data_IF_854028208388
#
_entry.id   IF_854028208388
#
_cell.length_a   1.000
_cell.length_b   1.000
_cell.length_c   1.000
_cell.angle_alpha   90.00
_cell.angle_beta   90.00
_cell.angle_gamma   90.00
#
_symmetry.space_group_name_H-M   'P 1'
#
loop_
_entity.id
_entity.type
_entity.pdbx_description
1 polymer ?
#
# COMPACT_ATOMS: atom_id res chain seq x y z
N UNK A 1 8.95 7.79 50.26
CA UNK A 1 7.83 8.13 50.77
C UNK A 1 6.88 7.84 49.94
N UNK A 2 6.08 6.51 49.86
CA UNK A 2 4.90 6.21 48.95
C UNK A 2 5.07 6.10 47.53
N UNK A 3 5.26 4.76 47.04
CA UNK A 3 5.44 3.87 45.63
C UNK A 3 3.67 3.89 45.50
N UNK A 4 3.40 4.03 44.32
CA UNK A 4 2.48 3.94 44.08
C UNK A 4 2.24 2.61 42.42
N UNK A 5 1.87 1.51 43.07
CA UNK A 5 1.74 0.73 42.52
C UNK A 5 0.67 0.56 41.40
N UNK A 6 0.66 0.37 40.60
CA UNK A 6 0.18 0.00 38.77
C UNK A 6 -0.12 -1.38 38.89
N UNK A 7 -1.28 -1.75 39.09
CA UNK A 7 -1.56 -3.27 38.99
C UNK A 7 -2.69 -3.17 37.99
N UNK A 8 -1.82 -3.24 37.00
CA UNK A 8 -2.92 -3.76 35.76
C UNK A 8 -3.53 -5.19 35.89
N UNK A 9 -4.82 -5.16 35.95
CA UNK A 9 -5.69 -5.92 35.82
C UNK A 9 -5.29 -6.67 34.25
N UNK A 10 -4.56 -7.26 33.99
CA UNK A 10 -4.80 -8.51 32.66
C UNK A 10 -6.30 -9.15 32.22
N UNK A 11 -7.32 -8.53 31.69
CA UNK A 11 -8.39 -9.12 32.09
C UNK A 11 -7.99 -10.09 30.10
N UNK A 12 -8.41 -11.21 29.92
CA UNK A 12 -8.09 -11.73 28.62
C UNK A 12 -9.15 -11.07 27.69
N UNK A 13 -8.68 -10.28 26.58
CA UNK A 13 -9.72 -10.19 25.80
C UNK A 13 -9.92 -11.13 24.89
N UNK A 14 -11.55 -11.77 25.50
CA UNK A 14 -12.46 -12.63 24.41
C UNK A 14 -13.37 -11.86 23.48
N UNK A 15 -12.03 -12.17 22.11
CA UNK A 15 -13.01 -11.53 20.65
C UNK A 15 -13.99 -12.48 20.61
N UNK A 16 -15.14 -11.81 21.32
CA UNK A 16 -16.80 -12.05 20.65
C UNK A 16 -17.00 -11.20 18.99
N UNK A 17 -16.39 -12.44 17.93
CA UNK A 17 -16.52 -11.97 16.85
C UNK A 17 -17.95 -12.04 16.69
N UNK A 18 -18.57 -10.99 15.75
CA UNK A 18 -19.69 -10.62 15.38
C UNK A 18 -20.43 -12.53 14.83
N UNK A 19 -21.23 -13.28 15.76
CA UNK A 19 -21.72 -14.38 15.26
C UNK A 19 -22.58 -14.05 13.50
N UNK A 20 -22.01 -14.00 12.78
CA UNK A 20 -22.95 -14.31 11.49
C UNK A 20 -23.46 -15.53 11.19
N UNK A 21 -25.19 -15.48 11.73
CA UNK A 21 -25.99 -16.92 11.46
C UNK A 21 -25.25 -17.19 9.81
N UNK A 22 -25.40 -18.13 9.74
CA UNK A 22 -25.60 -19.14 8.17
C UNK A 22 -26.61 -18.81 7.81
N UNK A 23 -26.78 -18.36 7.12
CA UNK A 23 -28.40 -18.00 6.06
C UNK A 23 -27.99 -19.28 4.69
N UNK A 24 -28.91 -20.26 4.86
CA UNK A 24 -28.90 -21.42 4.52
C UNK A 24 -29.16 -20.94 2.99
N UNK A 25 -28.29 -21.42 1.93
CA UNK A 25 -28.67 -21.59 0.44
C UNK A 25 -29.56 -22.27 0.21
N UNK A 26 -30.89 -21.84 -0.27
CA UNK A 26 -32.08 -22.50 -0.44
C UNK A 26 -32.27 -22.31 -1.87
N UNK A 27 -32.06 -23.39 -2.67
CA UNK A 27 -32.33 -23.63 -4.39
C UNK A 27 -33.34 -23.39 -4.36
N UNK A 28 -33.61 -22.38 -5.02
CA UNK A 28 -35.40 -22.32 -5.55
C UNK A 28 -34.95 -22.20 -7.37
N UNK A 29 -35.28 -22.50 -8.09
CA UNK A 29 -35.55 -22.12 -9.31
C UNK A 29 -37.04 -21.74 -9.53
N UNK A 30 -36.86 -20.55 -10.16
CA UNK A 30 -38.01 -20.08 -10.69
C UNK A 30 -37.15 -18.70 -12.18
N UNK A 31 -38.55 -19.12 -13.20
CA UNK A 31 -38.06 -18.80 -14.29
C UNK A 31 -37.92 -16.84 -14.60
N UNK A 32 -36.97 -16.28 -15.46
CA UNK A 32 -36.89 -15.32 -15.83
C UNK A 32 -37.48 -14.28 -16.10
N UNK A 33 -38.27 -13.34 -14.58
CA UNK A 33 -39.09 -12.33 -14.93
C UNK A 33 -38.28 -10.90 -15.39
N UNK A 34 -38.99 -10.09 -16.00
CA UNK A 34 -38.37 -9.17 -16.64
C UNK A 34 -37.74 -7.93 -16.46
N UNK A 35 -36.71 -7.75 -15.85
CA UNK A 35 -35.58 -7.01 -15.28
C UNK A 35 -35.85 -5.71 -16.56
N UNK A 36 -36.28 -4.67 -16.20
CA UNK A 36 -36.09 -3.28 -16.78
C UNK A 36 -34.69 -2.58 -16.82
N UNK A 37 -34.17 -2.14 -17.34
CA UNK A 37 -32.31 -2.01 -17.10
C UNK A 37 -32.46 0.26 -16.99
N UNK A 38 -33.08 0.03 -15.92
CA UNK A 38 -32.77 1.71 -15.39
C UNK A 38 -31.38 1.81 -14.78
N UNK A 39 -30.45 2.60 -15.47
CA UNK A 39 -29.21 2.80 -15.00
C UNK A 39 -27.92 1.79 -15.81
N UNK A 40 -27.92 1.73 -17.06
CA UNK A 40 -26.76 1.79 -17.71
C UNK A 40 -25.43 2.93 -17.23
N UNK A 41 -24.81 2.34 -16.18
CA UNK A 41 -23.59 3.29 -15.78
C UNK A 41 -22.73 2.22 -17.11
N UNK A 42 -22.11 2.86 -18.45
CA UNK A 42 -21.08 2.68 -18.71
C UNK A 42 -19.82 2.39 -17.65
N UNK A 43 -19.29 0.97 -18.15
CA UNK A 43 -18.49 0.43 -17.24
C UNK A 43 -16.71 1.00 -18.35
N UNK A 44 -16.45 1.91 -17.74
CA UNK A 44 -15.40 1.95 -18.57
C UNK A 44 -14.47 0.83 -17.53
N UNK A 45 -13.93 -0.25 -19.21
CA UNK A 45 -13.40 -1.43 -18.68
C UNK A 45 -11.93 -1.27 -18.43
N UNK A 46 -11.18 -1.47 -17.17
CA UNK A 46 -10.03 -1.52 -16.99
C UNK A 46 -9.19 -1.85 -17.96
N UNK A 47 -8.86 -0.18 -18.62
CA UNK A 47 -7.95 -0.47 -19.74
C UNK A 47 -6.96 -1.44 -19.97
N UNK A 48 -6.89 -2.60 -20.85
CA UNK A 48 -5.44 -3.34 -21.41
C UNK A 48 -4.36 -2.60 -20.75
N UNK A 49 -3.42 -3.50 -19.70
CA UNK A 49 -2.14 -2.93 -19.87
C UNK A 49 -1.72 -2.62 -21.27
N UNK A 50 -1.00 -1.36 -21.62
CA UNK A 50 0.17 -1.67 -22.71
C UNK A 50 0.51 -2.82 -23.10
N UNK A 51 1.16 -3.05 -23.97
CA UNK A 51 2.15 -4.32 -24.58
C UNK A 51 3.40 -4.03 -23.97
N UNK A 52 4.10 -4.78 -23.10
CA UNK A 52 5.59 -3.99 -22.76
C UNK A 52 5.95 -2.90 -21.91
N UNK A 53 4.85 -2.28 -21.13
CA UNK A 53 4.95 -1.13 -20.33
C UNK A 53 4.94 -1.75 -18.43
N UNK A 54 5.94 -1.49 -17.34
CA UNK A 54 5.90 -1.62 -16.02
C UNK A 54 3.90 -1.83 -15.81
N UNK A 55 2.92 -2.54 -14.95
CA UNK A 55 2.14 -3.08 -14.71
C UNK A 55 1.37 -1.27 -13.96
N UNK A 56 0.89 -0.35 -14.08
CA UNK A 56 0.46 0.67 -13.45
C UNK A 56 -0.70 -0.33 -12.44
N UNK A 57 -1.33 0.88 -11.73
CA UNK A 57 -2.23 -0.07 -10.63
C UNK A 57 -3.50 -0.74 -11.59
N UNK A 58 -4.26 0.43 -12.70
CA UNK A 58 -5.17 -0.40 -13.25
C UNK A 58 -4.66 -1.89 -13.79
N UNK A 59 -3.46 -1.69 -14.46
CA UNK A 59 -3.32 -2.98 -15.18
C UNK A 59 -2.68 -3.76 -13.84
N UNK A 60 -2.44 -3.87 -13.01
CA UNK A 60 -2.08 -4.69 -11.77
C UNK A 60 -3.81 -5.28 -11.43
N UNK A 61 -4.87 -4.43 -11.81
CA UNK A 61 -5.89 -4.74 -11.26
C UNK A 61 -6.34 -5.62 -12.35
N UNK A 62 -6.80 -5.55 -13.50
CA UNK A 62 -6.48 -6.46 -14.57
C UNK A 62 -6.00 -7.37 -14.57
N UNK A 63 -5.13 -7.37 -13.87
CA UNK A 63 -4.52 -8.50 -14.03
C UNK A 63 -4.74 -9.82 -12.33
N UNK A 64 -5.29 -9.03 -11.77
CA UNK A 64 -5.63 -10.03 -10.52
C UNK A 64 -7.52 -10.27 -10.95
N UNK A 65 -7.86 -9.27 -11.56
CA UNK A 65 -9.37 -9.67 -12.20
C UNK A 65 -9.08 -10.84 -12.97
N UNK A 66 -8.18 -10.78 -14.21
CA UNK A 66 -8.21 -12.13 -14.60
C UNK A 66 -7.97 -13.69 -14.01
N UNK A 67 -6.67 -13.33 -13.34
CA UNK A 67 -6.82 -14.53 -12.37
C UNK A 67 -7.79 -15.02 -11.67
N UNK A 68 -8.90 -14.08 -11.15
CA UNK A 68 -10.33 -14.63 -10.69
C UNK A 68 -9.56 -14.13 -8.71
N UNK A 69 -8.80 -13.28 -8.43
CA UNK A 69 -8.14 -13.28 -7.59
C UNK A 69 -8.94 -11.53 -7.05
N UNK A 70 -9.31 -10.49 -7.86
CA UNK A 70 -9.55 -9.70 -7.15
C UNK A 70 -11.16 -9.51 -7.33
N UNK A 71 -11.70 -9.45 -5.85
CA UNK A 71 -13.20 -8.99 -4.97
C UNK A 71 -13.47 -7.60 -5.13
N UNK A 72 -14.51 -6.95 -6.19
CA UNK A 72 -15.62 -5.90 -6.45
C UNK A 72 -16.52 -5.74 -5.72
N UNK A 73 -16.24 -4.89 -4.76
CA UNK A 73 -17.57 -4.44 -3.78
C UNK A 73 -18.28 -3.18 -4.29
N UNK A 74 -19.83 -3.74 -4.30
CA UNK A 74 -20.47 -2.48 -5.39
C UNK A 74 -21.37 -2.13 -4.44
N UNK A 75 -21.66 -2.54 -3.25
CA UNK A 75 -22.83 -2.23 -2.41
C UNK A 75 -22.07 -0.68 -1.64
N UNK A 76 -22.49 0.24 -1.29
CA UNK A 76 -22.68 1.44 -0.75
C UNK A 76 -21.87 0.93 0.24
N UNK A 77 -20.23 1.41 0.59
CA UNK A 77 -19.78 1.35 1.77
C UNK A 77 -19.23 3.08 2.45
N UNK A 78 -18.94 3.16 3.38
CA UNK A 78 -18.57 4.22 4.50
C UNK A 78 -17.49 4.42 4.32
N UNK A 79 -16.91 4.79 4.19
CA UNK A 79 -15.66 5.44 4.47
C UNK A 79 -14.66 5.40 5.37
N UNK A 80 -15.44 5.75 6.92
CA UNK A 80 -15.94 5.47 7.88
C UNK A 80 -15.61 4.06 8.93
N UNK A 81 -14.55 3.54 8.70
CA UNK A 81 -14.05 2.51 9.38
C UNK A 81 -14.62 1.04 8.95
N UNK A 82 -15.59 1.37 7.63
CA UNK A 82 -16.24 -0.03 6.82
C UNK A 82 -15.05 -0.61 5.66
N UNK A 83 -14.63 0.65 5.28
CA UNK A 83 -13.41 0.13 4.33
C UNK A 83 -12.33 -0.59 4.61
N UNK A 84 -11.95 0.01 6.52
CA UNK A 84 -11.02 -0.58 7.00
C UNK A 84 -11.38 -1.97 7.25
N UNK A 85 -12.07 -2.00 7.94
CA UNK A 85 -12.83 -3.51 8.76
C UNK A 85 -13.38 -4.34 7.73
N UNK A 86 -13.23 -4.12 6.25
CA UNK A 86 -13.44 -4.95 5.52
C UNK A 86 -12.29 -5.11 4.79
N UNK A 87 -11.28 -4.48 4.39
CA UNK A 87 -9.89 -4.92 4.51
C UNK A 87 -9.34 -5.51 5.10
N UNK A 88 -9.61 -6.03 6.78
CA UNK A 88 -8.85 -6.88 7.86
C UNK A 88 -9.12 -7.60 7.72
N UNK A 89 -10.99 -7.97 7.47
CA UNK A 89 -11.49 -8.97 7.74
C UNK A 89 -11.24 -10.13 6.40
N UNK A 90 -10.81 -9.72 5.12
CA UNK A 90 -10.72 -10.11 4.15
C UNK A 90 -9.00 -10.69 3.89
N UNK A 91 -8.67 -11.75 3.41
CA UNK A 91 -7.67 -12.02 2.88
C UNK A 91 -7.04 -11.81 1.37
N UNK A 92 -7.83 -11.01 0.05
CA UNK A 92 -8.45 -10.61 -0.55
C UNK A 92 -8.17 -9.38 -1.45
N UNK A 93 -7.69 -9.05 -2.36
CA UNK A 93 -7.65 -7.97 -3.23
C UNK A 93 -8.94 -7.02 -3.34
N UNK A 94 -9.31 -6.18 -2.51
CA UNK A 94 -10.93 -5.04 -2.66
C UNK A 94 -10.84 -4.25 -3.25
N UNK A 95 -11.67 -4.36 -4.71
CA UNK A 95 -12.09 -2.81 -5.48
C UNK A 95 -13.47 -2.12 -4.56
N UNK A 96 -13.40 -1.21 -3.78
CA UNK A 96 -14.74 -0.86 -3.92
C UNK A 96 -14.57 0.60 -4.52
N UNK A 97 -16.43 0.13 -5.02
CA UNK A 97 -16.75 1.12 -6.45
C UNK A 97 -17.75 1.82 -5.91
N UNK A 98 -18.27 1.73 -4.83
CA UNK A 98 -19.38 3.15 -4.35
C UNK A 98 -19.18 3.69 -2.51
N UNK A 99 -18.41 4.07 -2.40
CA UNK A 99 -17.64 4.81 -1.41
C UNK A 99 -19.21 6.43 -0.61
N UNK A 100 -19.69 5.87 0.00
CA UNK A 100 -20.67 7.00 0.75
C UNK A 100 -20.04 8.31 0.51
N UNK A 101 -20.53 9.47 -0.20
CA UNK A 101 -20.38 10.76 -0.18
C UNK A 101 -19.33 10.99 -1.13
N UNK A 102 -18.57 9.71 -1.95
CA UNK A 102 -17.61 10.16 -3.12
C UNK A 102 -18.22 9.29 -4.15
N UNK A 103 -19.28 10.02 -5.01
CA UNK A 103 -19.98 9.43 -6.38
C UNK A 103 -18.67 9.24 -7.57
N UNK A 104 -18.51 7.86 -8.47
CA UNK A 104 -17.49 7.84 -9.19
C UNK A 104 -15.87 7.60 -9.05
N UNK A 105 -15.70 7.79 -7.27
CA UNK A 105 -14.12 7.38 -7.00
C UNK A 105 -14.55 5.78 -6.32
N UNK A 106 -13.28 5.47 -6.33
CA UNK A 106 -12.85 4.01 -5.74
C UNK A 106 -11.47 3.69 -5.01
N UNK A 107 -12.12 2.97 -3.98
CA UNK A 107 -10.85 2.75 -3.24
C UNK A 107 -10.12 1.31 -3.35
N UNK A 108 -8.94 1.01 -3.32
CA UNK A 108 -8.52 -0.60 -3.67
C UNK A 108 -7.53 -0.65 -2.48
N UNK A 109 -7.57 -2.23 -1.82
CA UNK A 109 -6.75 -2.40 -1.02
C UNK A 109 -6.25 -3.56 -1.14
N UNK A 110 -5.86 -4.47 0.31
CA UNK A 110 -5.11 -5.59 -0.25
C UNK A 110 -4.36 -6.07 -1.25
N UNK A 111 -3.56 -5.60 -2.31
CA UNK A 111 -3.42 -5.90 -3.69
C UNK A 111 -1.92 -6.99 -3.68
N UNK A 112 -1.03 -6.49 -2.74
CA UNK A 112 -0.54 -7.45 -2.39
C UNK A 112 -0.28 -8.81 -1.00
N UNK A 113 -1.59 -8.67 -0.54
CA UNK A 113 -2.17 -9.67 0.51
C UNK A 113 -1.47 -10.90 0.45
N UNK A 114 -1.06 -11.67 -0.79
CA UNK A 114 -0.54 -12.65 -0.89
C UNK A 114 0.62 -13.09 -1.45
N UNK A 115 1.33 -13.80 -1.68
CA UNK A 115 2.12 -14.30 -3.07
C UNK A 115 1.97 -14.02 -4.13
N UNK A 116 0.56 -14.84 -4.22
CA UNK A 116 0.12 -14.44 -5.82
C UNK A 116 -0.25 -13.40 -5.98
N UNK A 117 -0.65 -12.32 -5.34
CA UNK A 117 -0.66 -10.86 -5.47
C UNK A 117 0.70 -10.06 -5.61
N UNK A 118 1.95 -10.50 -5.32
CA UNK A 118 3.07 -10.03 -5.56
C UNK A 118 3.77 -10.87 -6.73
N UNK A 119 3.46 -12.04 -7.13
CA UNK A 119 3.83 -12.66 -8.30
C UNK A 119 3.14 -11.71 -9.70
N UNK A 120 1.56 -11.08 -9.49
CA UNK A 120 0.84 -10.31 -10.44
C UNK A 120 1.97 -9.18 -10.50
N UNK A 121 2.27 -8.14 -9.08
CA UNK A 121 2.74 -7.35 -9.25
C UNK A 121 4.43 -6.89 -9.76
N UNK A 122 4.69 -7.93 -9.95
CA UNK A 122 6.29 -8.66 -10.24
C UNK A 122 6.35 -9.16 -12.00
N UNK A 123 5.24 -9.15 -12.60
CA UNK A 123 5.13 -9.84 -13.95
C UNK A 123 5.08 -11.48 -14.14
N UNK A 124 4.87 -11.97 -12.70
CA UNK A 124 5.23 -13.52 -12.38
C UNK A 124 3.64 -14.39 -13.11
N UNK A 125 3.39 -15.22 -13.14
CA UNK A 125 2.27 -15.87 -13.36
C UNK A 125 1.70 -16.07 -12.00
N UNK A 126 0.52 -15.34 -11.39
CA UNK A 126 -0.32 -15.37 -10.17
C UNK A 126 0.09 -17.38 -9.27
N UNK A 127 0.08 -17.76 -9.98
CA UNK A 127 0.51 -19.29 -9.26
C UNK A 127 1.88 -19.50 -8.92
N UNK A 128 2.62 -19.10 -9.68
CA UNK A 128 4.08 -19.16 -9.63
C UNK A 128 4.37 -19.46 -8.20
N UNK A 129 5.51 -20.49 -7.79
CA UNK A 129 5.56 -21.49 -6.25
C UNK A 129 6.48 -20.22 -5.71
N UNK A 130 6.64 -20.61 -4.59
CA UNK A 130 7.56 -19.52 -3.47
C UNK A 130 8.76 -19.13 -3.70
N UNK A 131 9.21 -20.75 -4.02
CA UNK A 131 10.95 -20.75 -4.12
C UNK A 131 10.95 -20.20 -5.15
N UNK A 132 10.32 -20.34 -6.59
CA UNK A 132 10.78 -20.09 -7.66
C UNK A 132 10.71 -18.25 -7.49
N UNK A 133 9.45 -17.90 -7.05
CA UNK A 133 9.50 -16.43 -7.19
C UNK A 133 10.32 -15.08 -6.37
N UNK A 134 10.88 -16.26 -5.12
CA UNK A 134 12.02 -15.82 -4.26
C UNK A 134 13.01 -16.03 -5.18
N UNK A 135 13.63 -16.89 -5.96
CA UNK A 135 14.78 -17.54 -6.79
C UNK A 135 14.94 -16.26 -7.55
N UNK A 136 13.68 -16.04 -8.63
CA UNK A 136 14.38 -15.39 -9.95
C UNK A 136 13.77 -13.62 -9.21
N UNK A 137 13.19 -13.42 -8.15
CA UNK A 137 13.02 -12.17 -7.78
C UNK A 137 14.71 -11.95 -7.58
N UNK A 138 15.52 -12.21 -6.52
CA UNK A 138 17.09 -11.93 -6.27
C UNK A 138 18.02 -11.99 -7.51
N UNK A 139 17.54 -13.39 -8.12
CA UNK A 139 18.43 -12.97 -9.91
C UNK A 139 18.01 -11.69 -10.23
N UNK A 140 16.86 -11.76 -10.61
CA UNK A 140 16.57 -9.83 -11.14
C UNK A 140 17.24 -8.83 -10.51
N UNK A 141 16.90 -9.01 -9.05
CA UNK A 141 18.30 -8.13 -8.35
C UNK A 141 19.65 -7.43 -8.72
N UNK A 142 20.13 -8.88 -9.30
CA UNK A 142 21.37 -8.37 -9.89
C UNK A 142 21.87 -7.85 -10.92
N UNK A 143 20.20 -7.12 -11.91
CA UNK A 143 20.28 -6.93 -12.68
C UNK A 143 19.47 -5.38 -13.04
N UNK A 144 20.01 -4.13 -11.92
CA UNK A 144 19.50 -3.29 -11.69
C UNK A 144 18.76 -2.20 -13.47
N UNK A 145 17.73 -1.85 -13.37
CA UNK A 145 17.00 -1.11 -14.40
C UNK A 145 17.15 0.23 -14.15
N UNK A 146 17.49 0.70 -14.91
CA UNK A 146 17.63 2.74 -14.51
C UNK A 146 16.17 2.72 -14.73
N UNK A 147 15.53 4.01 -14.48
CA UNK A 147 14.03 4.91 -14.58
C UNK A 147 14.72 5.24 -16.20
N UNK A 148 13.01 5.62 -16.49
CA UNK A 148 13.37 6.64 -17.67
C UNK A 148 12.42 7.32 -17.72
N UNK A 149 13.35 9.08 -17.85
CA UNK A 149 12.33 9.94 -17.89
C UNK A 149 11.49 10.09 -19.06
N UNK A 150 10.31 11.01 -19.04
CA UNK A 150 9.11 10.77 -19.97
C UNK A 150 8.97 12.40 -19.75
N UNK A 151 7.92 13.09 -20.54
CA UNK A 151 7.66 13.91 -20.65
C UNK A 151 6.12 14.44 -20.48
N UNK A 152 5.35 13.01 -20.37
CA UNK A 152 4.16 13.18 -19.98
C UNK A 152 4.00 11.81 -18.98
N UNK A 153 2.68 11.87 -18.64
CA UNK A 153 1.87 10.26 -18.46
C UNK A 153 0.68 10.86 -17.37
N UNK A 154 -0.16 9.60 -17.56
CA UNK A 154 -1.59 9.32 -16.95
C UNK A 154 -1.84 10.31 -15.90
N UNK A 155 -0.78 10.39 -14.71
CA UNK A 155 -1.34 11.41 -13.43
C UNK A 155 -1.25 12.87 -13.89
N UNK A 156 -0.80 13.21 -15.12
CA UNK A 156 -0.84 14.42 -15.67
C UNK A 156 -1.94 14.83 -16.08
N UNK A 157 -3.35 14.63 -16.54
CA UNK A 157 -4.87 14.09 -16.62
C UNK A 157 -5.42 15.60 -16.49
N UNK A 158 -4.80 15.61 -14.88
CA UNK A 158 -5.60 16.80 -14.08
C UNK A 158 -4.45 17.22 -13.31
N UNK A 159 -4.59 18.85 -13.40
CA UNK A 159 -3.59 19.10 -12.57
C UNK A 159 -4.52 20.52 -11.11
N UNK A 160 -4.28 20.07 -10.13
CA UNK A 160 -5.15 21.19 -8.93
C UNK A 160 -3.87 22.02 -8.52
N UNK A 161 -4.08 23.14 -8.45
CA UNK A 161 -3.36 24.51 -7.87
C UNK A 161 -4.06 24.05 -6.25
N UNK A 162 -2.98 24.88 -6.01
CA UNK A 162 -2.87 25.43 -4.24
C UNK A 162 -4.65 25.58 -3.61
N UNK A 163 -4.60 26.83 -4.42
CA UNK A 163 -5.86 27.32 -3.58
C UNK A 163 -7.40 26.73 -4.10
N UNK A 164 -7.18 26.07 -4.35
CA UNK A 164 -8.53 24.85 -4.19
C UNK A 164 -8.32 23.62 -3.92
N UNK A 165 -7.40 23.16 -3.59
CA UNK A 165 -6.67 21.59 -3.42
C UNK A 165 -7.12 21.47 -1.35
N UNK A 166 -8.12 20.30 -2.21
CA UNK A 166 -8.35 19.61 -0.87
C UNK A 166 -8.10 17.97 -0.87
N UNK A 167 -7.51 17.55 0.33
CA UNK A 167 -7.53 16.20 -0.15
C UNK A 167 -8.51 15.58 0.02
N UNK A 168 -9.68 15.81 0.74
CA UNK A 168 -10.82 15.17 0.95
C UNK A 168 -11.84 14.86 0.33
N UNK A 169 -11.55 16.02 -1.58
CA UNK A 169 -12.01 15.72 -2.25
C UNK A 169 -12.00 14.08 -3.09
N UNK A 170 -10.97 13.04 -2.99
CA UNK A 170 -10.43 11.69 -2.69
C UNK A 170 -11.48 10.76 -1.35
N UNK A 171 -12.28 9.93 -1.74
CA UNK A 171 -12.40 9.13 -0.49
C UNK A 171 -10.97 8.67 0.24
N UNK A 172 -10.48 9.10 1.05
CA UNK A 172 -9.53 9.17 1.63
C UNK A 172 -10.04 8.22 3.16
N UNK A 173 -9.84 7.26 3.42
CA UNK A 173 -10.12 6.53 4.96
C UNK A 173 -9.77 6.91 6.12
N UNK A 174 -11.07 6.73 6.83
CA UNK A 174 -10.77 6.55 8.48
C UNK A 174 -10.85 5.00 8.74
N UNK A 175 -9.21 4.39 8.58
CA UNK A 175 -9.26 3.17 8.33
C UNK A 175 -9.51 2.09 9.62
N UNK A 176 -9.66 3.09 10.89
CA UNK A 176 -9.89 2.35 12.30
C UNK A 176 -10.69 3.25 13.24
N UNK A 177 -11.34 2.17 13.97
CA UNK A 177 -11.85 3.08 15.45
C UNK A 177 -10.33 3.94 16.48
N UNK A 178 -9.61 2.98 16.36
CA UNK A 178 -8.79 3.24 17.15
C UNK A 178 -7.48 4.45 16.05
N UNK A 179 -7.79 4.93 15.17
CA UNK A 179 -7.14 6.03 14.51
C UNK A 179 -8.23 7.36 15.13
N UNK A 180 -7.01 8.57 14.90
CA UNK A 180 -7.13 10.15 15.61
C UNK A 180 -8.11 10.55 13.71
N UNK A 181 -7.91 10.09 13.16
CA UNK A 181 -8.58 10.19 12.27
C UNK A 181 -8.61 9.88 10.71
N UNK A 182 -8.29 10.38 9.28
CA UNK A 182 -8.52 10.05 8.38
C UNK A 182 -6.65 10.20 8.00
N UNK A 183 -6.48 9.06 7.21
CA UNK A 183 -4.71 8.69 6.75
C UNK A 183 -5.02 8.81 5.22
N UNK A 184 -4.13 9.87 4.51
CA UNK A 184 -3.99 9.86 3.10
C UNK A 184 -2.91 8.86 2.76
N UNK A 185 -1.69 8.80 3.42
CA UNK A 185 -0.63 7.97 3.00
C UNK A 185 -0.74 6.48 4.03
N UNK A 186 -0.93 5.37 3.26
CA UNK A 186 -0.94 3.90 4.03
C UNK A 186 -0.49 3.26 3.17
N UNK A 187 -0.18 3.12 2.17
CA UNK A 187 0.22 2.81 0.64
C UNK A 187 0.32 3.70 -0.34
N UNK A 188 1.28 4.06 0.14
CA UNK A 188 1.81 4.87 -1.38
C UNK A 188 3.47 5.49 -0.63
N UNK A 189 4.22 6.24 -1.81
CA UNK A 189 5.54 6.89 -1.89
C UNK A 189 5.52 7.97 -1.48
N UNK A 190 6.48 8.45 -0.48
CA UNK A 190 7.36 9.88 -0.58
C UNK A 190 8.18 10.04 -1.20
N UNK A 191 8.23 10.35 -1.83
CA UNK A 191 9.78 11.13 -2.59
C UNK A 191 10.34 12.51 -2.41
N UNK A 192 11.47 11.98 -1.88
CA UNK A 192 12.52 13.58 -1.76
C UNK A 192 13.89 13.03 -2.25
N UNK A 193 14.87 14.35 -2.36
CA UNK A 193 15.62 14.62 -2.50
C UNK A 193 17.02 15.27 -1.91
N UNK A 194 18.50 14.74 -2.04
CA UNK A 194 19.23 14.65 -0.62
C UNK A 194 19.73 16.44 -1.28
N UNK A 195 19.24 17.23 -0.52
CA UNK A 195 19.94 18.75 -0.90
C UNK A 195 21.18 18.91 -0.79
N UNK A 196 22.33 17.99 -0.77
CA UNK A 196 23.44 17.64 -0.72
C UNK A 196 23.95 16.95 -2.27
N UNK A 197 23.72 16.08 -1.98
CA UNK A 197 23.87 14.46 -3.20
C UNK A 197 23.40 15.13 -4.32
N UNK A 198 22.05 15.06 -4.00
CA UNK A 198 20.48 14.97 -5.24
C UNK A 198 20.59 13.59 -5.09
N UNK A 199 20.85 12.38 -4.33
CA UNK A 199 20.05 11.69 -4.13
C UNK A 199 18.73 11.28 -4.08
N UNK A 200 18.19 10.37 -4.40
CA UNK A 200 16.96 10.56 -4.43
C UNK A 200 16.84 9.22 -3.38
N UNK A 201 15.14 9.55 -2.62
CA UNK A 201 14.85 8.98 -1.61
C UNK A 201 12.75 8.48 -1.86
N UNK A 202 12.61 7.30 -2.11
CA UNK A 202 11.21 7.17 -1.87
C UNK A 202 10.41 5.88 -0.98
N UNK A 203 10.42 6.35 0.15
CA UNK A 203 9.88 5.56 0.99
C UNK A 203 8.23 5.71 1.48
N UNK A 204 7.71 4.30 2.01
CA UNK A 204 6.56 4.92 2.88
C UNK A 204 6.49 5.10 3.98
N UNK A 205 5.89 6.23 4.79
CA UNK A 205 5.80 7.04 5.67
C UNK A 205 3.99 7.68 5.94
N UNK A 206 3.66 7.34 6.91
CA UNK A 206 1.99 7.08 7.39
C UNK A 206 2.07 8.60 7.08
N UNK A 207 0.57 8.85 6.60
CA UNK A 207 0.44 10.32 6.42
C UNK A 207 -0.78 10.69 7.26
N UNK A 208 -1.15 11.06 8.40
CA UNK A 208 -2.60 11.92 8.55
C UNK A 208 -2.48 13.05 8.36
N UNK A 209 -4.28 13.11 7.78
CA UNK A 209 -4.92 14.20 7.36
C UNK A 209 -5.22 15.37 8.48
N UNK A 210 -4.40 16.53 8.41
CA UNK A 210 -4.96 17.87 9.52
C UNK A 210 -5.62 18.98 8.83
N UNK A 211 -6.12 18.81 7.57
CA UNK A 211 -7.02 19.77 7.02
C UNK A 211 -6.90 19.46 5.71
N UNK A 212 -7.03 20.43 4.60
CA UNK A 212 -7.10 20.42 2.79
C UNK A 212 -6.07 20.04 2.08
N UNK A 213 -5.22 20.38 2.56
CA UNK A 213 -3.82 20.93 2.10
C UNK A 213 -2.47 20.19 3.03
N UNK A 214 -3.08 19.76 4.62
CA UNK A 214 -2.31 19.82 5.15
C UNK A 214 -2.13 18.26 5.91
N UNK A 215 -1.25 17.79 6.04
CA UNK A 215 -0.79 16.12 6.62
C UNK A 215 0.39 16.19 7.43
N UNK A 216 0.32 14.89 8.06
CA UNK A 216 1.50 14.79 8.79
C UNK A 216 2.70 13.85 7.62
N UNK A 217 3.66 13.69 7.97
CA UNK A 217 4.73 12.43 7.74
C UNK A 217 5.38 12.07 9.03
N UNK A 218 4.90 10.93 9.07
CA UNK A 218 5.54 10.35 10.15
C UNK A 218 6.63 9.21 9.95
N UNK A 219 7.88 9.95 9.99
CA UNK A 219 8.90 8.89 9.63
C UNK A 219 10.13 9.38 10.78
N UNK A 220 10.88 8.15 11.03
CA UNK A 220 12.28 8.43 12.00
C UNK A 220 13.49 9.69 11.12
N UNK A 221 14.13 9.58 12.26
CA UNK A 221 15.49 10.45 11.67
C UNK A 221 16.52 9.79 11.32
N UNK A 222 16.77 8.53 11.33
CA UNK A 222 17.10 7.87 10.65
C UNK A 222 16.58 7.36 9.22
N UNK A 223 15.72 7.46 9.25
CA UNK A 223 14.95 7.03 7.73
C UNK A 223 15.73 8.03 6.24
N UNK A 224 15.68 7.75 5.08
CA UNK A 224 16.24 8.38 4.35
C UNK A 224 15.21 9.90 4.21
N UNK A 225 14.07 9.92 4.16
CA UNK A 225 13.41 11.20 3.92
C UNK A 225 13.70 12.21 5.51
N UNK A 226 14.41 11.19 6.67
CA UNK A 226 14.56 12.04 7.75
C UNK A 226 15.96 12.66 7.63
N UNK A 227 16.92 12.04 7.12
CA UNK A 227 18.26 12.72 6.81
C UNK A 227 18.35 13.61 5.78
N UNK A 228 17.53 13.23 4.98
CA UNK A 228 17.03 14.43 3.85
C UNK A 228 16.91 15.92 4.45
N UNK A 229 15.69 15.58 5.60
CA UNK A 229 15.23 16.94 6.47
C UNK A 229 16.48 17.72 6.79
N UNK A 230 17.00 16.51 8.13
CA UNK A 230 18.07 17.29 8.73
C UNK A 230 19.30 18.37 8.22
N UNK A 231 19.02 18.05 6.39
CA UNK A 231 20.27 18.78 6.05
C UNK A 231 19.92 20.01 5.77
N UNK A 232 18.33 19.72 4.80
CA UNK A 232 17.46 20.99 4.37
C UNK A 232 17.58 21.36 6.07
N UNK A 233 17.29 21.13 7.03
CA UNK A 233 16.82 21.91 8.13
C UNK A 233 18.24 23.19 8.56
N UNK A 234 18.92 22.12 8.66
CA UNK A 234 20.82 22.66 9.28
C UNK A 234 21.19 24.07 7.80
N UNK A 235 20.45 24.20 6.97
CA UNK A 235 20.71 24.89 5.57
C UNK A 235 19.24 26.59 6.10
N UNK A 236 18.25 25.94 6.63
CA UNK A 236 17.24 26.74 7.25
C UNK A 236 16.23 26.56 6.20
N UNK A 237 16.62 25.69 4.79
CA UNK A 237 15.24 25.39 3.56
C UNK A 237 13.84 24.83 4.21
N UNK A 238 13.34 24.82 3.15
CA UNK A 238 12.01 23.70 3.06
C UNK A 238 12.50 22.62 2.45
N UNK A 239 12.17 21.15 2.58
CA UNK A 239 12.49 20.33 2.13
C UNK A 239 11.19 19.81 1.04
N UNK A 240 11.28 19.55 -0.12
CA UNK A 240 10.68 19.41 -1.24
C UNK A 240 10.41 17.72 -0.99
N UNK A 241 8.57 17.15 -0.90
CA UNK A 241 8.52 16.33 -0.88
C UNK A 241 7.24 16.01 -2.46
N UNK A 242 7.30 14.90 -2.58
CA UNK A 242 6.03 14.46 -3.54
C UNK A 242 5.63 13.36 -3.10
N UNK A 243 4.28 12.88 -2.83
CA UNK A 243 3.66 11.73 -2.56
C UNK A 243 3.03 11.26 -3.53
N UNK A 244 3.02 9.82 -4.04
CA UNK A 244 2.54 9.05 -5.13
C UNK A 244 1.58 8.22 -4.79
N UNK A 245 0.11 8.25 -4.91
CA UNK A 245 -0.70 7.59 -4.32
C UNK A 245 -0.86 6.39 -5.38
N UNK A 246 -1.21 4.96 -5.31
CA UNK A 246 -1.50 4.40 -6.67
C UNK A 246 -0.35 4.47 -7.66
N UNK A 247 0.95 4.53 -6.96
CA UNK A 247 1.71 4.33 -8.29
C UNK A 247 2.00 2.82 -8.39
N UNK A 248 2.75 2.17 -9.44
CA UNK A 248 3.16 0.83 -10.18
C UNK A 248 3.27 0.17 -8.68
N UNK A 249 2.89 -0.96 -8.35
CA UNK A 249 2.98 -1.88 -7.36
C UNK A 249 4.53 -2.40 -6.67
N UNK A 250 5.49 -2.35 -8.15
CA UNK A 250 6.91 -2.97 -7.51
C UNK A 250 7.65 -1.49 -6.92
N UNK A 251 7.08 -0.85 -7.45
CA UNK A 251 7.78 1.01 -6.46
C UNK A 251 7.67 1.21 -5.35
N UNK A 252 6.03 0.95 -5.09
CA UNK A 252 5.85 0.42 -3.42
C UNK A 252 6.51 -1.01 -2.70
N UNK A 253 6.75 -1.82 -3.18
CA UNK A 253 7.53 -2.72 -2.78
C UNK A 253 8.69 -2.33 -2.57
N UNK A 254 9.79 -1.75 -3.25
CA UNK A 254 11.25 -0.82 -3.71
C UNK A 254 11.49 -0.05 -2.34
N UNK A 255 10.01 1.05 -2.52
CA UNK A 255 9.62 1.94 -0.95
C UNK A 255 9.97 1.16 0.19
N UNK A 256 9.44 0.11 0.33
CA UNK A 256 9.20 -0.87 1.73
C UNK A 256 10.43 -1.65 1.96
N UNK A 257 11.74 -1.47 0.90
CA UNK A 257 13.04 -2.21 0.96
C UNK A 257 13.43 -1.27 1.38
N UNK A 258 14.94 -1.78 2.27
CA UNK A 258 16.18 -1.55 2.49
C UNK A 258 16.93 -1.57 0.85
N UNK A 259 16.88 -0.50 0.35
CA UNK A 259 17.97 -0.48 -0.89
C UNK A 259 19.24 -0.88 -1.13
N UNK A 260 19.63 -1.70 -1.54
CA UNK A 260 21.36 -1.87 -1.64
C UNK A 260 22.10 -0.39 -1.91
N UNK A 261 23.14 -0.44 -0.93
CA UNK A 261 24.18 0.57 -1.38
C UNK A 261 24.22 1.27 -2.87
N UNK A 262 24.24 2.52 -3.75
CA UNK A 262 24.55 2.66 -4.71
C UNK A 262 23.20 2.69 -5.83
N UNK A 263 22.21 1.68 -5.30
CA UNK A 263 20.67 1.75 -5.95
C UNK A 263 19.49 2.51 -5.25
N UNK A 264 18.87 3.36 -6.02
CA UNK A 264 17.60 3.79 -5.35
C UNK A 264 16.24 2.70 -5.62
N UNK A 265 15.45 3.39 -4.97
CA UNK A 265 14.32 2.38 -5.44
C UNK A 265 13.54 2.25 -6.81
N UNK A 266 13.75 3.00 -7.16
CA UNK A 266 12.89 2.66 -8.53
C UNK A 266 13.76 2.31 -9.41
N UNK A 267 15.79 2.45 -9.40
CA UNK A 267 16.40 1.29 -9.82
C UNK A 267 15.98 -0.50 -8.95
N UNK A 268 15.66 -0.13 -8.46
CA UNK A 268 15.49 -1.46 -7.42
C UNK A 268 14.49 -2.02 -7.74
N UNK A 269 12.80 -1.48 -8.25
CA UNK A 269 11.23 -1.72 -8.52
C UNK A 269 12.13 -2.22 -9.94
N UNK A 270 12.55 -1.39 -11.01
CA UNK A 270 12.91 -1.66 -12.11
C UNK A 270 13.75 -2.89 -12.54
N UNK A 271 14.35 -3.69 -11.69
CA UNK A 271 15.16 -4.32 -11.24
C UNK A 271 13.98 -5.54 -11.12
N UNK A 272 13.21 -5.65 -9.85
CA UNK A 272 12.18 -6.49 -9.43
C UNK A 272 11.16 -6.56 -10.96
N UNK A 273 10.83 -5.63 -11.42
CA UNK A 273 9.69 -5.96 -12.70
C UNK A 273 10.75 -6.14 -14.11
N UNK A 274 12.10 -6.29 -14.24
CA UNK A 274 12.62 -5.92 -15.44
C UNK A 274 12.20 -4.84 -16.48
N UNK A 275 11.72 -3.55 -15.74
CA UNK A 275 11.18 -2.70 -16.89
C UNK A 275 11.76 -1.34 -16.00
N UNK A 276 12.15 -0.35 -17.13
CA UNK A 276 11.93 0.83 -16.65
C UNK A 276 10.69 1.43 -16.24
N UNK A 277 11.18 1.85 -14.75
CA UNK A 277 9.42 3.09 -14.03
C UNK A 277 10.28 4.12 -14.75
N UNK A 278 8.95 4.80 -15.55
CA UNK A 278 8.77 5.84 -16.28
C UNK A 278 8.54 7.12 -15.39
N UNK A 279 9.29 7.83 -14.61
CA UNK A 279 9.45 8.98 -14.55
C UNK A 279 8.98 10.42 -15.24
N UNK A 280 7.72 10.99 -14.61
CA UNK A 280 7.81 12.33 -14.86
C UNK A 280 8.29 13.70 -14.37
N UNK A 281 8.82 15.04 -14.60
CA UNK A 281 9.14 16.03 -13.58
C UNK A 281 8.11 16.51 -13.02
N UNK A 282 7.77 16.33 -11.79
CA UNK A 282 6.97 17.00 -10.80
C UNK A 282 7.86 18.36 -10.04
N UNK A 283 7.71 19.35 -10.31
CA UNK A 283 8.40 20.37 -9.69
C UNK A 283 9.96 20.31 -9.25
N UNK A 284 10.39 20.16 -7.99
CA UNK A 284 11.86 20.03 -7.66
C UNK A 284 12.23 18.40 -7.86
N UNK A 285 11.01 17.27 -8.35
CA UNK A 285 11.41 15.82 -7.56
C UNK A 285 10.75 15.69 -9.25
N UNK A 286 11.03 14.23 -9.25
CA UNK A 286 10.80 13.08 -10.38
C UNK A 286 9.94 12.26 -9.76
N UNK A 287 8.44 11.63 -10.45
CA UNK A 287 7.57 11.21 -9.95
C UNK A 287 6.94 9.86 -10.46
N UNK A 288 7.10 8.65 -10.20
CA UNK A 288 5.86 7.75 -11.17
C UNK A 288 5.18 8.45 -12.08
N UNK A 289 5.27 8.29 -13.46
CA UNK A 289 4.06 8.87 -14.62
C UNK A 289 3.06 8.22 -14.30
N UNK A 290 2.96 6.87 -14.25
CA UNK A 290 1.89 5.78 -13.72
C UNK A 290 0.68 6.29 -12.76
N UNK A 291 1.31 7.16 -11.85
CA UNK A 291 0.45 7.21 -10.49
C UNK A 291 -0.86 7.49 -10.62
N UNK A 292 -1.56 6.99 -9.75
CA UNK A 292 -3.23 7.80 -9.72
C UNK A 292 -3.24 9.12 -9.40
N UNK A 293 -2.79 9.00 -8.42
CA UNK A 293 -2.81 10.67 -7.80
C UNK A 293 -1.25 10.97 -7.60
N UNK A 294 -0.65 12.30 -7.39
CA UNK A 294 0.32 12.54 -7.11
C UNK A 294 0.29 14.21 -6.70
N UNK A 295 0.49 14.33 -5.20
CA UNK A 295 1.06 15.78 -3.97
C UNK A 295 1.88 16.27 -4.10
N UNK A 296 2.53 17.23 -4.69
CA UNK A 296 3.30 18.14 -4.65
C UNK A 296 3.73 19.11 -3.03
N UNK A 297 4.44 19.44 -2.32
CA UNK A 297 4.51 19.96 -1.38
C UNK A 297 5.78 19.82 -0.85
N UNK A 298 5.76 20.83 0.65
CA UNK A 298 7.23 21.14 1.33
C UNK A 298 6.80 20.35 2.54
N UNK A 299 7.69 20.09 3.26
CA UNK A 299 8.00 19.97 4.92
C UNK A 299 8.57 20.70 5.61
N UNK A 300 8.31 21.94 6.47
CA UNK A 300 8.72 23.24 6.56
C UNK A 300 9.86 22.61 7.22
N UNK A 301 11.14 22.83 7.94
CA UNK A 301 12.84 23.31 8.47
C UNK A 301 11.70 23.50 10.18
N UNK A 302 12.31 22.23 10.96
CA UNK A 302 11.69 22.90 12.51
C UNK A 302 10.51 22.86 12.98
N UNK A 303 9.69 22.37 11.92
CA UNK A 303 7.94 22.76 12.76
C UNK A 303 7.67 20.69 12.77
N UNK A 304 6.88 20.37 14.13
CA UNK A 304 7.43 19.14 14.35
C UNK A 304 5.40 19.45 14.91
N UNK A 305 4.75 18.57 14.49
CA UNK A 305 3.23 18.02 14.83
C UNK A 305 3.25 16.56 15.51
N UNK A 306 2.03 16.55 15.91
CA UNK A 306 1.38 15.10 16.51
C UNK A 306 0.85 14.13 15.48
N UNK A 307 1.56 13.34 15.40
CA UNK A 307 0.75 11.80 14.53
C UNK A 307 -0.08 10.93 15.44
N UNK A 308 -1.23 10.56 14.94
CA UNK A 308 -1.90 9.42 15.77
C UNK A 308 -2.78 9.91 17.25
N UNK A 309 -3.02 8.95 17.60
CA UNK A 309 -3.12 7.39 17.67
C UNK A 309 -3.57 6.94 16.29
N UNK A 310 -2.39 5.86 15.84
CA UNK A 310 -2.80 5.22 14.79
C UNK A 310 -2.08 3.55 15.14
N UNK A 311 -3.48 2.77 14.39
CA UNK A 311 -3.09 1.43 14.64
C UNK A 311 -2.06 0.97 13.45
N UNK A 312 -0.95 0.61 14.21
CA UNK A 312 0.50 0.55 13.28
C UNK A 312 0.59 -0.92 13.29
N UNK A 313 1.80 -1.41 12.69
CA UNK A 313 2.05 -2.81 11.83
C UNK A 313 2.73 -3.96 12.96
N UNK A 314 2.56 -3.14 14.29
CA UNK A 314 2.90 -3.89 15.41
C UNK A 314 1.32 -4.43 16.22
N UNK A 315 0.06 -3.71 14.75
CA UNK A 315 -1.20 -4.13 15.81
C UNK A 315 -1.54 -3.37 17.04
N UNK A 316 -1.23 -2.12 17.50
CA UNK A 316 -1.42 -1.82 18.15
C UNK A 316 -1.69 -0.09 18.17
N UNK A 317 -2.56 0.94 18.67
CA UNK A 317 -2.58 2.26 18.63
C UNK A 317 -0.54 3.08 18.76
N UNK A 318 -0.27 3.52 17.85
CA UNK A 318 0.94 4.02 18.55
C UNK A 318 0.86 5.75 17.93
N UNK A 319 1.14 6.54 18.74
CA UNK A 319 1.25 8.24 18.42
C UNK A 319 3.15 8.39 18.11
N UNK A 320 3.14 9.82 17.14
CA UNK A 320 4.34 10.14 16.97
C UNK A 320 4.28 11.46 17.43
N UNK A 321 4.71 11.88 18.63
CA UNK A 321 4.83 13.36 18.84
C UNK A 321 5.51 14.31 18.27
N UNK A 322 6.60 14.00 17.16
CA UNK A 322 7.60 14.85 16.70
C UNK A 322 7.27 14.50 14.82
N UNK A 323 5.94 14.15 14.17
CA UNK A 323 6.25 13.86 13.26
C UNK A 323 6.33 15.25 12.08
N UNK A 324 6.63 14.98 11.00
CA UNK A 324 6.68 16.41 10.08
C UNK A 324 5.57 17.04 9.65
N UNK A 325 5.72 18.30 9.32
CA UNK A 325 3.87 18.60 8.94
C UNK A 325 4.44 19.08 7.23
N UNK A 326 3.60 18.32 6.71
CA UNK A 326 3.31 18.32 5.34
C UNK A 326 2.63 19.76 4.96
N UNK A 327 3.00 20.63 3.82
CA UNK A 327 1.70 21.36 3.49
C UNK A 327 2.05 21.00 1.56
N UNK A 328 0.66 20.61 1.16
CA UNK A 328 1.33 20.53 -0.02
C UNK A 328 0.54 22.07 -1.19
N UNK A 329 1.34 22.02 -1.75
CA UNK A 329 0.81 23.18 -3.28
C UNK A 329 0.41 22.81 -4.35
N UNK A 330 0.50 21.64 -5.10
CA UNK A 330 -0.30 21.14 -5.95
C UNK A 330 -0.71 19.76 -6.32
N UNK A 331 -1.30 19.05 -6.69
CA UNK A 331 -1.73 17.88 -6.82
C UNK A 331 -2.40 17.80 -8.71
N UNK A 332 -1.74 16.66 -8.77
CA UNK A 332 -1.91 15.89 -10.25
C UNK A 332 -2.55 14.57 -9.52
N UNK A 333 -3.46 14.45 -10.93
CA UNK A 333 -4.24 13.12 -11.07
C UNK A 333 -4.74 12.54 -11.87
N UNK A 334 -5.06 11.32 -12.24
CA UNK A 334 -5.80 10.74 -13.32
C UNK A 334 -7.45 11.35 -13.47
N UNK A 335 -8.10 10.42 -14.61
CA UNK A 335 -9.13 10.31 -14.56
C UNK A 335 -10.09 9.46 -14.28
N UNK A 336 -10.92 10.00 -12.62
CA UNK A 336 -11.51 9.14 -12.17
C UNK A 336 -11.02 8.41 -11.29
N UNK A 337 -9.30 8.77 -10.83
CA UNK A 337 -8.25 8.42 -9.82
C UNK A 337 -9.17 6.71 -9.02
N UNK A 338 -8.58 5.84 -8.78
CA UNK A 338 -8.51 4.95 -7.72
C UNK A 338 -7.42 5.31 -6.72
N UNK A 339 -8.03 5.56 -5.43
CA UNK A 339 -7.15 5.79 -4.31
C UNK A 339 -6.50 4.43 -3.72
N UNK A 340 -5.25 4.24 -3.76
CA UNK A 340 -4.72 2.76 -2.92
C UNK A 340 -4.00 3.46 -2.10
N UNK A 341 -4.46 2.31 -1.12
CA UNK A 341 -4.85 2.56 0.83
C UNK A 341 -4.65 1.08 1.18
N UNK A 342 -4.45 1.31 2.46
CA UNK A 342 -4.66 -0.17 3.20
C UNK A 342 -4.75 -0.05 4.64
N UNK A 343 -5.35 -1.21 5.35
CA UNK A 343 -5.26 -1.20 6.85
C UNK A 343 -4.18 -2.34 7.23
N UNK A 344 -3.22 -1.76 8.25
CA UNK A 344 -2.60 -2.38 8.57
C UNK A 344 -2.69 -2.82 9.62
N UNK A 345 -1.50 -3.51 10.47
CA UNK A 345 -1.33 -4.03 11.93
C UNK A 345 -1.99 -5.21 12.25
N UNK A 346 -2.43 -6.28 11.67
CA UNK A 346 -3.01 -7.57 12.21
C UNK A 346 -2.29 -8.19 11.32
N UNK A 347 -1.93 -9.29 11.91
CA UNK A 347 -1.00 -10.65 11.09
C UNK A 347 -1.41 -11.01 10.45
N UNK A 348 -0.62 -11.40 9.06
CA UNK A 348 -1.07 -11.69 7.73
C UNK A 348 -1.92 -10.72 7.20
N UNK A 349 -1.66 -8.95 7.12
CA UNK A 349 -2.26 -8.60 6.60
C UNK A 349 -1.17 -7.40 5.45
N UNK A 350 -1.40 -6.98 4.74
CA UNK A 350 -0.98 -6.40 3.65
C UNK A 350 0.34 -6.02 3.64
N UNK A 351 0.57 -5.32 4.65
CA UNK A 351 2.30 -4.70 5.01
C UNK A 351 3.29 -6.64 5.87
N UNK A 352 2.35 -6.85 6.41
CA UNK A 352 3.44 -8.24 6.93
C UNK A 352 3.38 -9.14 5.95
N UNK A 353 2.84 -9.51 4.80
CA UNK A 353 2.71 -10.14 3.68
C UNK A 353 4.45 -9.23 2.53
N UNK A 354 4.26 -7.99 2.53
CA UNK A 354 5.26 -7.36 2.20
C UNK A 354 6.80 -7.63 2.88
N UNK A 355 6.50 -7.00 4.02
CA UNK A 355 7.67 -7.46 5.08
C UNK A 355 8.29 -8.86 4.46
N UNK A 356 7.46 -9.71 4.55
CA UNK A 356 8.14 -11.45 4.30
C UNK A 356 8.07 -11.43 3.30
N UNK A 357 7.93 -11.18 2.34
CA UNK A 357 9.17 -10.83 0.70
C UNK A 357 10.21 -10.34 0.95
N UNK A 358 10.02 -9.07 1.10
CA UNK A 358 10.98 -8.65 1.41
C UNK A 358 12.13 -9.03 2.34
N UNK A 359 11.75 -9.65 3.70
CA UNK A 359 12.82 -10.33 4.50
C UNK A 359 13.78 -11.69 3.58
N UNK A 360 12.92 -12.76 3.00
CA UNK A 360 13.06 -13.77 2.15
C UNK A 360 14.40 -13.17 0.50
N UNK A 361 14.32 -11.87 0.38
CA UNK A 361 14.26 -11.16 -0.15
C UNK A 361 16.43 -10.64 0.38
N UNK A 362 16.63 -10.74 1.43
CA UNK A 362 17.41 -10.20 2.33
C UNK A 362 17.18 -8.79 2.47
N UNK A 363 16.50 -7.64 1.51
CA UNK A 363 16.17 -6.32 1.73
C UNK A 363 15.25 -5.61 2.99
N UNK A 364 15.49 -5.72 4.39
CA UNK A 364 14.79 -5.43 5.40
C UNK A 364 15.32 -5.29 6.29
N UNK A 365 15.89 -3.92 6.56
CA UNK A 365 16.28 -3.47 8.05
C UNK A 365 15.31 -3.20 9.08
N UNK A 366 15.74 -4.64 9.96
CA UNK A 366 14.60 -4.65 11.09
C UNK A 366 15.56 -4.10 12.29
N UNK A 367 14.81 -2.46 12.32
CA UNK A 367 14.87 -1.98 13.41
C UNK A 367 14.21 -2.37 14.38
N UNK A 368 14.83 -3.20 15.56
CA UNK A 368 14.23 -3.83 16.58
C UNK A 368 13.75 -5.70 16.21
N UNK A 369 14.61 -6.17 17.29
CA UNK A 369 13.93 -7.83 17.37
C UNK A 369 12.73 -7.77 17.46
N UNK A 370 11.59 -7.31 17.84
CA UNK A 370 10.46 -7.57 17.69
C UNK A 370 9.97 -7.97 16.31
N UNK A 371 10.05 -6.78 15.19
CA UNK A 371 9.49 -6.81 14.19
C UNK A 371 10.22 -7.80 13.76
N UNK A 372 11.34 -8.47 13.93
CA UNK A 372 11.84 -9.18 13.17
C UNK A 372 11.63 -10.72 13.66
N UNK A 373 11.11 -10.93 14.84
CA UNK A 373 10.44 -12.13 14.93
C UNK A 373 9.06 -12.37 14.85
N UNK A 374 8.38 -11.24 14.35
CA UNK A 374 7.40 -11.24 14.03
C UNK A 374 6.76 -12.31 12.58
N UNK A 375 7.52 -11.54 11.83
CA UNK A 375 8.13 -11.89 10.60
C UNK A 375 8.75 -13.31 10.05
N UNK A 376 9.60 -13.48 11.24
CA UNK A 376 10.32 -14.44 11.33
C UNK A 376 9.25 -15.79 12.14
N UNK A 377 8.42 -15.29 12.66
CA UNK A 377 7.37 -16.27 13.06
C UNK A 377 6.34 -16.59 11.93
N UNK A 378 6.05 -15.78 11.58
CA UNK A 378 4.64 -15.76 10.28
C UNK A 378 5.89 -16.60 9.14
N UNK A 379 6.79 -16.39 8.60
CA UNK A 379 7.13 -17.56 7.66
C UNK A 379 7.34 -18.65 7.89
N UNK A 380 7.76 -18.94 9.41
CA UNK A 380 8.14 -20.32 9.84
C UNK A 380 6.96 -20.74 9.83
N UNK A 381 5.74 -20.68 10.82
CA UNK A 381 4.07 -20.79 10.49
C UNK A 381 3.74 -21.28 9.22
N UNK A 382 4.06 -20.18 8.26
CA UNK A 382 3.50 -20.71 6.68
C UNK A 382 4.35 -21.74 6.38
N UNK A 383 5.64 -21.64 6.43
CA UNK A 383 6.53 -23.24 5.28
C UNK A 383 6.10 -24.59 6.46
N UNK A 384 5.99 -24.16 7.32
CA UNK A 384 5.58 -25.52 8.07
C UNK A 384 4.02 -26.37 7.87
N UNK A 385 3.12 -24.96 7.16
CA UNK A 385 1.62 -25.24 6.74
C UNK A 385 1.99 -25.47 5.19
N UNK A 386 2.90 -24.70 4.28
CA UNK A 386 3.42 -25.64 3.00
C UNK A 386 3.88 -26.71 3.43
N UNK A 387 4.95 -27.36 4.06
CA UNK A 387 5.20 -28.77 4.58
C UNK A 387 4.08 -29.55 4.37
N UNK A 388 3.50 -29.61 5.13
CA UNK A 388 2.13 -30.28 5.73
C UNK A 388 0.94 -30.60 4.49
N UNK A 389 0.69 -29.21 3.65
CA UNK A 389 0.07 -29.81 2.64
C UNK A 389 0.89 -30.42 1.30
N UNK A 390 2.27 -30.31 1.46
CA UNK A 390 3.40 -31.39 0.67
C UNK A 390 3.11 -32.64 0.61
N UNK A 391 2.63 -33.25 1.84
CA UNK A 391 2.72 -34.46 2.91
C UNK A 391 1.07 -34.94 3.02
N UNK A 392 0.28 -34.10 2.79
CA UNK A 392 -0.86 -34.43 2.49
C UNK A 392 -1.62 -34.80 1.26
N UNK A 393 -0.93 -34.20 0.22
CA UNK A 393 -0.78 -34.48 -1.37
C UNK A 393 -0.20 -35.81 -1.75
N UNK A 394 1.02 -36.06 -1.20
CA UNK A 394 1.38 -37.42 -1.42
C UNK A 394 0.68 -38.54 -0.62
N UNK A 395 0.20 -37.92 0.33
CA UNK A 395 -0.31 -38.95 0.81
C UNK A 395 -1.90 -39.50 0.21
N UNK A 396 -2.26 -38.53 -0.35
CA UNK A 396 -3.57 -38.85 -1.60
C UNK A 396 -3.15 -39.52 -2.28
N UNK A 397 -2.44 -39.50 -3.22
CA UNK A 397 -1.17 -39.97 -3.97
C UNK A 397 -1.22 -41.41 -4.29
N UNK A 398 -0.99 -42.24 -2.88
CA UNK A 398 -0.13 -42.67 -2.21
C UNK A 398 -1.94 -43.94 -2.04
N UNK A 399 -2.53 -43.30 -1.77
CA UNK A 399 -3.92 -43.86 -1.87
C UNK A 399 -4.67 -44.44 -2.61
N UNK A 400 -4.18 -43.85 -4.10
CA UNK A 400 -5.10 -43.80 -5.55
C UNK A 400 -4.45 -44.95 -6.24
N UNK A 401 -3.36 -45.66 -5.92
CA UNK A 401 -2.82 -47.08 -6.57
C UNK A 401 -3.10 -48.03 -5.90
N UNK A 402 -3.57 -49.07 -7.08
CA UNK A 402 -4.11 -50.40 -6.99
C UNK A 402 -3.24 -51.73 -6.48
#
# INVERSE_FOLDING_TARGET
MKELLWKTKQEPFESEAPSFESDGFGTETSAPGSYSPLFAYSFDPLAPAEPGGALDLRGFLAALERAGRLVRIRERVDWQFAIGRWTRARRKPLLFENVKGYSGHRVFTNGLISFGGISVALGFDPRTPLVELITDSKRRLGHPVKPKRVNTGPVMENVVPASVLDFLEFPVPHWSEYDVGRYIGTWHLNITRDPETGELNAGVYRMQVLGSKRATISASESSGLGRHLAKAEAKGEELPVAVAIGAPEATVIAGGAACPQGMNEFELAGALEQKPVELIQCGHLEVPARSEIVIEGFIHPGVRVQDGPYFDYYGRPNTNPKAYLFEATRMMHRDNPIFRGTSIGKPGAEDHQLFAFLAELGLVNFHGSRLKQMVQNYLWKRRAFEALQKVGRLGSRLRHHP
#
